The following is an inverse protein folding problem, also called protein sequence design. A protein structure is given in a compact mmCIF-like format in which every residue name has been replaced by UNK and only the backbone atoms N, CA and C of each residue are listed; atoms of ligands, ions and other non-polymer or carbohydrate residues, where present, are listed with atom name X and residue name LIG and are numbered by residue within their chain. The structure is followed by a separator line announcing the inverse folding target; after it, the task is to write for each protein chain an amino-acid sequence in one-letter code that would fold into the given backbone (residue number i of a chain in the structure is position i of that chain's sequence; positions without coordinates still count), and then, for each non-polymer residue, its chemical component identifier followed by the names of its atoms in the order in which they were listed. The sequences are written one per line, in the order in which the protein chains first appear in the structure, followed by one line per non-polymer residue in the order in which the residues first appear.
data_IF_063785268115
#
_entry.id   IF_063785268115
#
_cell.length_a   1.000
_cell.length_b   1.000
_cell.length_c   1.000
_cell.angle_alpha   90.00
_cell.angle_beta   90.00
_cell.angle_gamma   90.00
#
_symmetry.space_group_name_H-M   'P 1'
#
loop_
_entity.id
_entity.type
_entity.pdbx_description
1 polymer ?
#
# COMPACT_ATOMS: atom_id res chain seq x y z
N UNK A 1 18.28 10.71 21.90
CA UNK A 1 18.18 12.36 21.05
C UNK A 1 18.64 12.97 21.72
N UNK A 2 17.53 13.73 22.60
CA UNK A 2 17.75 15.10 23.41
C UNK A 2 19.34 15.24 24.14
N UNK A 3 19.93 14.09 24.75
CA UNK A 3 21.19 14.18 25.18
C UNK A 3 22.48 14.30 24.16
N UNK A 4 21.99 14.02 23.26
CA UNK A 4 23.51 13.91 21.60
C UNK A 4 22.52 15.63 21.37
N UNK A 5 22.42 16.38 21.64
CA UNK A 5 21.43 17.47 21.23
C UNK A 5 20.86 17.44 19.88
N UNK A 6 19.94 16.29 19.45
CA UNK A 6 18.73 16.65 18.56
C UNK A 6 17.51 17.32 19.65
N UNK A 7 17.30 18.43 18.48
CA UNK A 7 15.71 19.06 18.60
C UNK A 7 14.40 17.68 18.44
N UNK A 8 13.41 17.34 19.12
CA UNK A 8 12.82 16.91 19.45
C UNK A 8 11.12 17.96 18.72
N UNK A 9 11.09 17.69 18.04
CA UNK A 9 9.22 18.60 17.81
C UNK A 9 8.43 17.72 17.63
N UNK A 10 7.10 17.68 17.85
CA UNK A 10 5.79 17.23 17.83
C UNK A 10 5.11 17.81 16.17
N UNK A 11 4.96 16.58 15.22
CA UNK A 11 4.43 16.91 14.27
C UNK A 11 2.82 16.40 13.75
N UNK A 12 2.44 17.03 12.97
CA UNK A 12 0.82 16.30 13.17
C UNK A 12 1.02 15.65 11.49
N UNK A 13 0.48 14.51 10.75
CA UNK A 13 0.32 13.97 9.56
C UNK A 13 -1.48 13.51 9.32
N UNK A 14 -2.23 14.33 9.55
CA UNK A 14 -3.25 13.59 9.32
C UNK A 14 -4.04 12.76 8.66
N UNK A 15 -3.36 12.61 7.11
CA UNK A 15 -3.43 11.49 6.36
C UNK A 15 -3.05 10.41 6.83
N UNK A 16 -2.15 10.24 7.71
CA UNK A 16 -1.28 9.05 8.27
C UNK A 16 -2.99 7.37 8.32
N UNK A 17 -3.83 8.43 9.28
CA UNK A 17 -5.17 7.63 9.55
C UNK A 17 -5.74 6.94 8.71
N UNK A 18 -5.76 7.38 7.25
CA UNK A 18 -6.62 6.90 5.89
C UNK A 18 -5.53 5.72 4.48
N UNK A 19 -4.27 5.87 5.36
CA UNK A 19 -3.42 5.45 4.77
C UNK A 19 -3.94 3.96 4.49
N UNK A 20 -4.02 3.07 5.61
CA UNK A 20 -4.12 1.69 5.73
C UNK A 20 -4.98 0.94 4.70
N UNK A 21 -6.64 2.01 4.66
CA UNK A 21 -7.42 1.69 3.80
C UNK A 21 -7.05 1.89 2.43
N UNK A 22 -6.13 3.09 2.11
CA UNK A 22 -5.80 3.55 0.40
C UNK A 22 -4.75 2.19 0.24
N UNK A 23 -4.27 2.08 0.99
CA UNK A 23 -3.17 1.05 0.85
C UNK A 23 -3.56 -0.63 0.00
N UNK A 24 -4.57 -1.21 0.75
CA UNK A 24 -5.51 -2.77 0.81
C UNK A 24 -6.06 -2.09 -0.85
N UNK A 25 -6.75 -0.78 -0.80
CA UNK A 25 -7.08 -0.59 -2.05
C UNK A 25 -6.21 -0.84 -3.14
N UNK A 26 -5.18 -0.50 -3.24
CA UNK A 26 -4.46 -0.22 -4.14
C UNK A 26 -3.10 -1.50 -4.44
N UNK A 27 -2.67 -1.86 -3.06
CA UNK A 27 -2.15 -3.04 -3.21
C UNK A 27 -2.57 -4.29 -3.77
N UNK A 28 -4.10 -4.70 -3.39
CA UNK A 28 -4.67 -5.93 -4.13
C UNK A 28 -5.50 -5.40 -5.20
N UNK A 29 -5.58 -4.24 -6.52
CA UNK A 29 -5.63 -4.05 -7.52
C UNK A 29 -4.34 -3.93 -8.25
N UNK A 30 -3.31 -3.83 -7.32
CA UNK A 30 -1.94 -4.07 -8.48
C UNK A 30 -1.67 -5.71 -8.14
N UNK A 31 -2.13 -5.71 -6.92
CA UNK A 31 -1.63 -7.43 -6.75
C UNK A 31 -2.19 -8.27 -7.94
N UNK A 32 -3.71 -7.85 -8.27
CA UNK A 32 -4.68 -8.54 -9.18
C UNK A 32 -4.19 -8.52 -10.15
N UNK A 33 -3.64 -7.24 -10.72
CA UNK A 33 -3.20 -7.10 -12.46
C UNK A 33 -1.64 -7.93 -12.26
N UNK A 34 -1.01 -8.17 -11.06
CA UNK A 34 0.63 -8.37 -11.67
C UNK A 34 0.22 -10.15 -11.13
N UNK A 35 -0.47 -10.52 -10.80
CA UNK A 35 -0.85 -11.94 -10.72
C UNK A 35 -1.47 -12.70 -11.67
N UNK A 36 -2.50 -11.69 -12.93
CA UNK A 36 -3.15 -12.02 -13.99
C UNK A 36 -1.87 -13.09 -14.78
N UNK A 37 -0.19 -13.17 -14.68
CA UNK A 37 0.67 -13.68 -15.46
C UNK A 37 0.32 -15.62 -14.95
N UNK A 38 0.39 -15.71 -13.84
CA UNK A 38 -0.29 -17.35 -13.08
C UNK A 38 -1.15 -17.94 -14.08
N UNK A 39 -1.03 -18.39 -15.50
CA UNK A 39 -2.15 -19.20 -15.87
C UNK A 39 -1.70 -20.43 -16.10
N UNK A 40 -0.45 -21.20 -15.66
CA UNK A 40 -0.62 -22.54 -15.89
C UNK A 40 0.00 -22.74 -17.37
N UNK A 41 -0.29 -21.91 -18.77
CA UNK A 41 0.78 -22.03 -20.15
C UNK A 41 1.77 -21.94 -20.60
N UNK A 42 2.51 -20.63 -19.77
CA UNK A 42 4.26 -20.76 -19.86
C UNK A 42 5.21 -21.34 -18.60
N UNK A 43 4.79 -21.50 -17.39
CA UNK A 43 5.00 -22.35 -16.57
C UNK A 43 4.18 -23.04 -15.66
N UNK A 44 4.46 -23.98 -15.46
CA UNK A 44 4.06 -25.11 -14.73
C UNK A 44 3.15 -24.98 -13.50
N UNK A 45 2.05 -25.11 -12.66
CA UNK A 45 2.13 -25.68 -11.37
C UNK A 45 2.31 -26.91 -11.27
N UNK A 46 3.48 -27.22 -10.58
CA UNK A 46 3.85 -28.90 -10.16
C UNK A 46 2.76 -29.83 -9.53
N UNK A 47 1.40 -29.22 -9.30
CA UNK A 47 0.64 -30.01 -7.94
C UNK A 47 -0.36 -30.78 -8.92
N UNK A 48 -0.35 -30.66 -10.12
CA UNK A 48 -1.33 -31.46 -10.99
C UNK A 48 -1.12 -31.74 -12.31
N UNK A 49 -1.03 -32.68 -13.18
CA UNK A 49 -1.08 -33.19 -14.08
C UNK A 49 -2.86 -32.70 -14.29
N UNK A 50 -3.32 -31.58 -14.57
CA UNK A 50 -4.29 -31.06 -15.24
C UNK A 50 -5.03 -32.48 -16.51
N UNK A 51 -5.67 -33.57 -16.13
CA UNK A 51 -5.68 -34.57 -16.48
C UNK A 51 -7.49 -34.07 -16.98
N UNK A 52 -7.81 -33.25 -17.40
CA UNK A 52 -9.32 -32.77 -17.92
C UNK A 52 -8.87 -33.61 -19.38
N UNK A 53 -9.62 -34.80 -19.20
CA UNK A 53 -9.81 -35.60 -20.04
C UNK A 53 -11.07 -35.00 -21.21
N UNK A 54 -11.50 -33.86 -20.84
CA UNK A 54 -12.26 -32.71 -22.13
C UNK A 54 -11.34 -31.51 -22.51
N UNK A 55 -11.40 -31.79 -23.74
CA UNK A 55 -10.45 -30.59 -24.76
C UNK A 55 -11.14 -29.42 -24.59
N UNK A 56 -10.66 -28.58 -25.15
CA UNK A 56 -11.29 -27.32 -25.10
C UNK A 56 -11.82 -25.92 -24.23
N UNK A 57 -11.24 -25.67 -23.16
CA UNK A 57 -11.33 -24.31 -22.50
C UNK A 57 -10.69 -23.83 -21.99
N UNK A 58 -9.60 -23.66 -22.72
CA UNK A 58 -8.23 -22.24 -21.94
C UNK A 58 -8.71 -21.59 -20.71
N UNK A 59 -9.91 -21.13 -20.34
CA UNK A 59 -10.33 -20.88 -19.22
C UNK A 59 -10.98 -21.59 -18.06
N UNK A 60 -10.59 -23.14 -18.31
CA UNK A 60 -10.87 -24.16 -17.50
C UNK A 60 -9.35 -23.95 -16.72
N UNK A 61 -8.64 -24.18 -17.90
CA UNK A 61 -6.92 -24.27 -17.67
C UNK A 61 -6.72 -23.00 -16.33
N UNK A 62 -6.69 -21.76 -17.11
CA UNK A 62 -6.48 -20.60 -15.66
C UNK A 62 -7.58 -20.41 -14.51
N UNK A 63 -8.88 -21.26 -14.30
CA UNK A 63 -9.23 -21.62 -13.31
C UNK A 63 -8.70 -22.25 -12.23
N UNK A 64 -8.47 -23.42 -13.10
CA UNK A 64 -7.83 -24.37 -12.30
C UNK A 64 -6.71 -24.44 -11.09
N UNK A 65 -6.00 -23.87 -12.77
CA UNK A 65 -4.59 -23.27 -12.16
C UNK A 65 -4.35 -22.35 -10.58
N UNK A 66 -5.55 -21.29 -11.21
CA UNK A 66 -5.08 -20.42 -9.86
C UNK A 66 -5.88 -21.13 -8.71
N UNK A 67 -6.88 -21.48 -8.89
CA UNK A 67 -7.91 -21.87 -7.70
C UNK A 67 -7.07 -23.32 -6.86
N UNK A 68 -6.15 -23.88 -7.75
CA UNK A 68 -5.21 -24.75 -6.87
C UNK A 68 -4.24 -24.12 -5.78
N UNK A 69 -3.45 -23.61 -7.05
CA UNK A 69 -2.04 -22.55 -6.75
C UNK A 69 -2.49 -21.23 -5.89
N UNK A 70 -2.98 -21.07 -5.76
CA UNK A 70 -3.34 -19.73 -4.82
C UNK A 70 -3.58 -20.28 -3.21
N UNK A 71 -2.97 -19.24 -2.66
CA UNK A 71 -3.65 -19.38 -0.66
C UNK A 71 -4.61 -18.87 -0.39
N UNK A 72 -5.50 -19.19 0.25
CA UNK A 72 -6.68 -18.49 0.97
C UNK A 72 -6.78 -16.56 0.77
N UNK A 73 -5.53 -16.03 1.50
CA UNK A 73 -5.33 -14.74 1.57
C UNK A 73 -5.14 -13.95 -0.07
N UNK A 74 -3.96 -15.12 -0.47
CA UNK A 74 -3.69 -14.18 -2.43
C UNK A 74 -5.35 -14.37 -2.93
N UNK A 75 -6.08 -15.27 -2.77
CA UNK A 75 -7.37 -15.16 -3.76
C UNK A 75 -8.00 -14.20 -2.95
N UNK A 76 -8.05 -13.91 -1.72
CA UNK A 76 -9.11 -12.89 -1.00
C UNK A 76 -8.52 -11.59 -1.92
N UNK A 77 -7.05 -11.15 -2.03
CA UNK A 77 -6.82 -10.38 -2.38
C UNK A 77 -7.23 -10.06 -3.92
N UNK A 78 -7.06 -11.07 -4.67
CA UNK A 78 -7.87 -11.35 -5.94
C UNK A 78 -9.03 -10.79 -5.96
N UNK A 79 -10.04 -11.15 -5.44
CA UNK A 79 -11.25 -11.22 -5.32
C UNK A 79 -11.79 -9.22 -4.79
N UNK A 80 -10.44 -8.70 -3.69
CA UNK A 80 -11.03 -7.45 -3.52
C UNK A 80 -10.47 -6.33 -4.47
N UNK A 81 -9.12 -6.63 -5.41
CA UNK A 81 -8.31 -5.88 -6.34
C UNK A 81 -9.14 -5.83 -7.85
N UNK A 82 -9.79 -7.05 -8.08
CA UNK A 82 -10.83 -7.42 -9.40
C UNK A 82 -12.10 -7.04 -9.14
N UNK A 83 -12.59 -6.42 -7.54
CA UNK A 83 -13.82 -5.78 -7.27
C UNK A 83 -13.72 -4.29 -7.63
N UNK A 84 -12.52 -4.03 -6.96
CA UNK A 84 -11.58 -2.57 -7.19
C UNK A 84 -11.64 -2.08 -8.10
N UNK A 85 -10.80 -2.53 -9.19
CA UNK A 85 -10.34 -2.50 -11.03
C UNK A 85 -12.19 -2.47 -11.28
N UNK A 86 -13.27 -2.86 -11.24
CA UNK A 86 -14.39 -2.71 -11.58
C UNK A 86 -14.89 -1.38 -12.71
N UNK A 87 -16.06 -1.58 -13.55
CA UNK A 87 -16.13 -0.09 -13.57
C UNK A 87 -16.84 0.84 -12.49
N UNK A 88 -17.32 0.06 -12.03
CA UNK A 88 -18.03 0.92 -10.77
C UNK A 88 -17.32 1.17 -9.71
N UNK A 89 -16.51 0.09 -9.27
CA UNK A 89 -15.29 0.30 -8.41
C UNK A 89 -13.77 1.36 -8.39
N UNK A 90 -13.46 1.31 -9.61
CA UNK A 90 -12.65 2.31 -9.88
C UNK A 90 -12.87 3.87 -9.82
N UNK A 91 -13.61 4.24 -9.57
CA UNK A 91 -13.88 5.51 -9.67
C UNK A 91 -14.22 6.26 -8.05
N UNK A 92 -14.66 4.81 -7.20
CA UNK A 92 -15.31 4.77 -6.23
C UNK A 92 -14.44 4.35 -4.79
N UNK A 93 -13.15 3.82 -5.64
CA UNK A 93 -12.14 3.23 -4.63
C UNK A 93 -10.55 3.85 -5.08
N UNK A 94 -10.45 3.23 -6.57
CA UNK A 94 -9.02 3.07 -6.59
C UNK A 94 -8.64 4.42 -7.07
N UNK A 95 -9.24 5.58 -7.50
CA UNK A 95 -9.17 7.03 -7.44
C UNK A 95 -9.46 8.10 -6.24
N UNK A 96 -9.85 6.99 -5.41
CA UNK A 96 -9.86 7.73 -3.74
C UNK A 96 -8.74 7.66 -3.20
N UNK A 97 -8.19 6.40 -3.65
CA UNK A 97 -7.33 5.61 -2.72
C UNK A 97 -5.65 6.22 -3.05
N UNK A 98 -5.77 6.91 -4.46
CA UNK A 98 -5.06 7.58 -5.80
C UNK A 98 -4.69 8.46 -4.71
N UNK A 99 -5.66 9.57 -4.37
CA UNK A 99 -5.99 10.77 -3.89
C UNK A 99 -5.86 11.10 -2.53
N UNK A 100 -5.63 10.10 -1.66
CA UNK A 100 -5.06 9.68 -0.10
C UNK A 100 -3.45 9.90 -0.69
N UNK A 101 -2.93 8.87 -1.29
CA UNK A 101 -1.72 8.47 -1.60
C UNK A 101 -0.88 10.25 -1.99
N UNK A 102 -1.45 10.47 -2.56
CA UNK A 102 -0.82 12.12 -3.38
C UNK A 102 -1.33 13.21 -2.30
N UNK A 103 -2.43 13.13 -1.42
CA UNK A 103 -2.62 14.79 -0.43
C UNK A 103 -1.30 13.87 0.63
N UNK A 104 -1.12 12.48 0.91
CA UNK A 104 0.01 11.89 1.75
C UNK A 104 1.52 12.40 1.50
N UNK A 105 1.53 12.35 0.13
CA UNK A 105 2.77 12.82 -0.64
C UNK A 105 2.92 14.43 -0.22
N UNK A 106 2.20 15.31 -0.42
CA UNK A 106 1.86 16.24 -0.13
C UNK A 106 2.56 17.08 1.33
N UNK A 107 1.57 16.31 2.15
CA UNK A 107 1.70 16.16 3.61
C UNK A 107 3.45 15.86 3.65
N UNK A 108 4.03 14.84 3.22
CA UNK A 108 5.53 14.65 3.72
C UNK A 108 6.46 15.65 3.13
N UNK A 109 6.14 16.59 1.59
CA UNK A 109 6.95 17.31 1.03
C UNK A 109 6.67 18.61 1.90
N UNK A 110 5.84 18.93 2.35
CA UNK A 110 5.41 19.91 3.22
C UNK A 110 6.62 19.96 4.43
N UNK A 111 6.62 19.03 5.37
CA UNK A 111 7.16 18.61 6.50
C UNK A 111 8.50 18.34 6.73
N UNK A 112 9.34 17.64 5.55
CA UNK A 112 10.86 17.77 5.42
C UNK A 112 11.35 19.03 5.35
N UNK A 113 12.72 19.44 5.24
CA UNK A 113 13.22 20.48 5.08
C UNK A 113 14.06 20.30 3.17
N UNK A 114 14.43 18.77 3.44
CA UNK A 114 14.94 18.10 1.86
C UNK A 114 13.58 18.57 0.66
N UNK A 115 14.12 18.73 -0.19
CA UNK A 115 13.15 19.12 -1.57
C UNK A 115 12.83 17.77 -2.09
N UNK A 116 11.41 17.47 -2.44
CA UNK A 116 11.41 16.29 -3.09
C UNK A 116 11.54 16.31 -4.72
N UNK A 117 12.77 15.62 -5.36
CA UNK A 117 13.07 16.10 -6.57
C UNK A 117 11.78 15.16 -7.47
N UNK A 118 11.12 14.48 -7.03
CA UNK A 118 9.97 13.96 -7.91
C UNK A 118 8.83 14.80 -8.44
N UNK A 119 8.69 15.94 -7.49
CA UNK A 119 8.07 16.96 -7.48
C UNK A 119 7.64 17.71 -8.95
N UNK A 120 6.84 17.80 -9.57
CA UNK A 120 6.53 18.43 -10.62
C UNK A 120 6.81 20.21 -9.90
N UNK A 121 7.50 20.98 -10.56
CA UNK A 121 7.73 22.48 -10.51
C UNK A 121 5.93 22.92 -10.09
N UNK A 122 6.13 24.22 -9.30
CA UNK A 122 5.25 25.04 -8.58
C UNK A 122 4.39 25.63 -9.37
N UNK A 123 4.67 25.93 -10.52
CA UNK A 123 4.36 26.29 -11.95
C UNK A 123 3.43 25.79 -12.43
N UNK A 124 3.44 24.32 -12.39
CA UNK A 124 2.23 23.21 -12.95
C UNK A 124 1.10 23.11 -11.77
N UNK A 125 1.64 23.52 -10.66
CA UNK A 125 0.86 23.11 -9.27
C UNK A 125 -0.21 24.26 -8.83
N UNK A 126 -0.29 25.40 -9.52
CA UNK A 126 -1.09 26.92 -9.32
C UNK A 126 -2.22 26.32 -10.53
N UNK A 127 -1.82 25.56 -11.93
CA UNK A 127 -2.88 25.04 -13.21
C UNK A 127 -3.78 23.82 -12.37
N UNK A 128 -3.53 23.24 -11.44
CA UNK A 128 -4.47 22.29 -10.97
C UNK A 128 -4.98 22.48 -9.68
N UNK A 129 -5.12 23.97 -9.26
CA UNK A 129 -6.11 24.66 -8.05
C UNK A 129 -5.53 24.26 -6.93
N UNK A 130 -4.54 23.76 -6.35
CA UNK A 130 -4.11 22.68 -5.21
C UNK A 130 -3.08 24.26 -4.61
N UNK A 131 -3.97 24.63 -3.65
CA UNK A 131 -3.41 25.96 -2.70
C UNK A 131 -2.13 25.32 -2.32
N UNK A 132 -1.05 26.33 -2.41
CA UNK A 132 0.39 26.05 -1.83
C UNK A 132 0.63 26.61 -0.77
N UNK A 133 -0.42 26.76 0.10
CA UNK A 133 -0.49 27.37 1.63
C UNK A 133 0.25 26.17 2.70
N UNK A 134 0.77 25.10 1.75
CA UNK A 134 1.48 23.81 2.88
C UNK A 134 3.05 24.14 3.05
N UNK A 135 3.70 25.27 3.51
CA UNK A 135 5.25 25.75 3.39
C UNK A 135 4.33 26.74 4.82
N UNK A 136 5.11 25.98 5.78
CA UNK A 136 4.98 27.01 7.07
C UNK A 136 5.69 28.16 7.10
N UNK A 137 5.02 29.37 7.30
CA UNK A 137 5.96 30.88 6.83
C UNK A 137 7.16 30.85 8.11
N UNK A 138 7.46 29.29 8.79
CA UNK A 138 8.59 29.34 9.35
C UNK A 138 9.67 28.32 8.89
N UNK A 139 10.84 28.50 8.17
CA UNK A 139 11.67 27.38 7.93
C UNK A 139 12.29 26.65 8.49
N UNK A 140 10.63 25.95 9.43
CA UNK A 140 10.68 25.19 10.25
C UNK A 140 10.28 23.21 9.89
N UNK A 141 10.86 22.76 9.03
CA UNK A 141 10.38 21.76 8.12
C UNK A 141 11.39 20.59 9.35
N UNK A 142 11.31 19.21 9.23
CA UNK A 142 12.28 17.75 10.28
C UNK A 142 13.48 17.50 8.81
N UNK A 143 14.11 17.08 9.56
CA UNK A 143 15.06 16.34 8.96
C UNK A 143 14.98 14.88 8.68
N UNK A 144 14.53 14.38 10.26
CA UNK A 144 13.96 12.73 10.23
C UNK A 144 12.79 12.51 10.98
N UNK A 145 11.72 11.87 10.62
CA UNK A 145 10.71 11.08 11.38
C UNK A 145 10.71 9.81 12.37
N UNK A 146 9.96 9.89 13.50
CA UNK A 146 10.60 8.67 14.09
C UNK A 146 9.44 8.07 14.60
N UNK A 147 8.94 7.23 14.00
CA UNK A 147 7.64 6.08 14.35
C UNK A 147 7.73 4.51 15.07
N UNK A 148 7.03 4.48 15.79
CA UNK A 148 7.47 2.89 16.31
C UNK A 148 7.18 1.84 14.98
N UNK A 149 7.91 0.62 15.04
CA UNK A 149 7.55 0.20 13.91
C UNK A 149 6.70 -0.88 13.83
N UNK A 150 5.65 -0.88 15.15
CA UNK A 150 4.56 -1.73 15.74
C UNK A 150 4.04 -1.75 16.65
N UNK A 151 3.09 -1.18 16.46
CA UNK A 151 2.00 -1.24 17.94
C UNK A 151 2.17 -2.31 19.17
N UNK A 152 2.06 -3.22 18.65
CA UNK A 152 2.76 -4.82 19.62
C UNK A 152 4.36 -5.03 19.06
N UNK A 153 4.39 -5.87 20.39
CA UNK A 153 5.43 -6.93 20.23
C UNK A 153 5.18 -8.46 19.13
N UNK A 154 5.91 -9.06 18.57
CA UNK A 154 5.90 -10.19 18.03
C UNK A 154 4.70 -10.91 18.86
N UNK A 155 4.25 -11.65 17.85
CA UNK A 155 2.76 -12.41 18.52
C UNK A 155 3.52 -14.14 18.99
N UNK A 156 3.23 -14.39 20.47
CA UNK A 156 3.74 -15.66 21.07
C UNK A 156 3.19 -17.10 20.25
N UNK A 157 2.13 -16.54 19.87
CA UNK A 157 1.39 -17.76 19.74
C UNK A 157 1.05 -18.19 17.84
N UNK A 158 1.18 -19.26 17.19
CA UNK A 158 0.86 -19.93 16.35
C UNK A 158 -0.15 -19.31 15.76
N UNK A 159 0.33 -18.61 14.60
CA UNK A 159 -0.96 -17.54 14.10
C UNK A 159 -2.56 -18.22 14.07
N UNK A 160 -3.41 -17.81 15.14
CA UNK A 160 -4.47 -18.60 14.82
C UNK A 160 -5.28 -18.18 13.61
N UNK A 161 -5.72 -18.88 12.70
CA UNK A 161 -6.23 -18.33 11.51
C UNK A 161 -7.55 -17.62 11.45
N UNK A 162 -8.23 -17.74 12.99
CA UNK A 162 -9.61 -17.17 13.28
C UNK A 162 -8.89 -16.33 13.67
N UNK A 163 -7.76 -15.12 13.87
CA UNK A 163 -7.39 -13.59 14.34
C UNK A 163 -8.81 -12.96 13.05
N UNK A 164 -8.92 -11.93 13.61
CA UNK A 164 -9.72 -11.29 12.71
C UNK A 164 -8.82 -10.82 11.90
N UNK A 165 -9.16 -10.51 10.38
CA UNK A 165 -8.48 -10.03 9.12
C UNK A 165 -7.56 -8.55 9.34
N UNK A 166 -9.05 -7.78 9.83
CA UNK A 166 -8.83 -6.06 10.05
C UNK A 166 -7.68 -6.19 11.14
N UNK A 167 -7.50 -6.89 12.63
CA UNK A 167 -6.16 -6.49 13.09
C UNK A 167 -5.04 -7.20 12.41
N UNK A 168 -4.86 -8.59 11.66
CA UNK A 168 -3.85 -8.60 11.01
C UNK A 168 -3.36 -7.25 10.02
N UNK A 169 -4.30 -6.70 9.32
CA UNK A 169 -3.96 -5.36 8.68
C UNK A 169 -3.63 -4.02 9.47
N UNK A 170 -4.07 -4.05 10.74
CA UNK A 170 -3.76 -2.75 11.76
C UNK A 170 -2.01 -2.97 11.82
N UNK A 171 -1.86 -4.36 12.10
CA UNK A 171 -0.33 -3.84 12.42
C UNK A 171 0.72 -3.09 11.59
N UNK A 172 0.71 -2.82 10.59
CA UNK A 172 0.96 -1.80 9.20
C UNK A 172 0.86 -0.74 9.42
N UNK A 173 0.26 -0.47 10.14
CA UNK A 173 -0.51 1.32 10.22
C UNK A 173 0.81 2.26 10.44
N UNK A 174 1.75 1.81 10.77
CA UNK A 174 3.30 2.58 11.30
C UNK A 174 3.85 3.00 9.94
N UNK A 175 4.41 1.52 9.43
CA UNK A 175 4.85 1.25 8.26
C UNK A 175 4.66 1.84 7.06
N UNK A 176 2.97 1.60 6.41
CA UNK A 176 2.49 1.79 5.35
C UNK A 176 2.39 3.34 4.87
N UNK A 177 2.39 4.56 5.79
CA UNK A 177 2.68 6.43 5.14
C UNK A 177 3.97 6.09 4.41
N UNK A 178 5.03 5.44 4.99
CA UNK A 178 6.39 5.91 4.67
C UNK A 178 5.93 5.00 3.01
N UNK A 179 5.64 3.59 2.78
CA UNK A 179 5.99 3.00 1.86
C UNK A 179 5.11 3.64 0.55
N UNK A 180 3.78 4.07 0.97
CA UNK A 180 2.75 4.76 -0.32
C UNK A 180 3.49 6.27 -0.19
N UNK A 181 3.86 6.87 0.53
CA UNK A 181 4.34 8.31 -0.13
C UNK A 181 6.64 7.89 -0.89
N UNK A 182 6.74 6.38 -0.77
CA UNK A 182 7.92 5.94 -1.02
C UNK A 182 8.99 6.89 -1.01
N UNK A 183 9.23 6.60 1.15
CA UNK A 183 10.06 7.03 2.16
C UNK A 183 10.98 6.35 2.16
N UNK A 184 12.41 6.62 2.15
CA UNK A 184 13.10 5.69 2.54
C UNK A 184 13.04 5.86 4.58
N UNK A 185 12.92 4.50 4.57
CA UNK A 185 13.13 3.88 6.48
C UNK A 185 13.81 3.17 6.83
N UNK A 186 14.25 3.20 8.02
CA UNK A 186 14.78 1.73 8.70
C UNK A 186 13.94 1.70 10.25
N UNK A 187 14.04 0.55 10.56
CA UNK A 187 13.95 -0.16 11.56
C UNK A 187 15.24 -0.41 12.71
N UNK A 188 15.03 -0.02 13.86
CA UNK A 188 15.92 -0.27 14.54
C UNK A 188 15.81 -0.80 15.96
N UNK A 189 16.08 -1.91 16.34
CA UNK A 189 15.74 -2.45 17.41
C UNK A 189 15.99 -1.51 18.89
#
# INVERSE_FOLDING_TARGET
MRRRGSTIVDVSIPMAMKCLGAYYVIASAEASSNLARYSGVHYDYPGKTITSSTPNSSSSLYLATRTEGFGKEVKRRLLLGNHVLSSSGFYSYFLKAQSVRLRLKQEFDSLFKVPNSMMIEDSQRQNIGVSSNLRSSTGGGVDVLLTPPSSSPAPTDAIDETREILESWNRDRFLIPSSLAGLPSLAVP
#
